data_IF_549624044548
#
_entry.id   IF_549624044548
#
_cell.length_a   1.000
_cell.length_b   1.000
_cell.length_c   1.000
_cell.angle_alpha   90.00
_cell.angle_beta   90.00
_cell.angle_gamma   90.00
#
_symmetry.space_group_name_H-M   'P 1'
#
loop_
_entity.id
_entity.type
_entity.pdbx_description
1 polymer ?
#
# COMPACT_ATOMS: atom_id res chain seq x y z
N UNK A 1 8.84 60.61 -71.07
CA UNK A 1 10.22 60.10 -71.98
C UNK A 1 10.58 58.81 -70.70
N UNK A 2 10.85 57.43 -71.02
CA UNK A 2 10.44 56.42 -69.92
C UNK A 2 12.07 56.03 -69.55
N UNK A 3 12.65 55.39 -68.65
CA UNK A 3 13.75 55.03 -67.91
C UNK A 3 13.34 54.73 -66.26
N UNK A 4 12.80 53.67 -66.39
CA UNK A 4 13.57 52.49 -65.86
C UNK A 4 14.02 52.60 -64.56
N UNK A 5 13.33 52.34 -63.25
CA UNK A 5 13.94 51.07 -62.22
C UNK A 5 13.29 50.50 -61.50
N UNK A 6 13.76 49.07 -61.02
CA UNK A 6 13.51 47.80 -60.66
C UNK A 6 12.74 47.75 -59.08
N UNK A 7 11.99 46.89 -58.82
CA UNK A 7 11.81 46.57 -57.31
C UNK A 7 12.89 46.40 -56.53
N UNK A 8 12.95 46.65 -55.21
CA UNK A 8 13.98 45.59 -54.32
C UNK A 8 12.90 44.54 -53.74
N UNK A 9 13.76 43.52 -53.44
CA UNK A 9 13.43 42.46 -52.77
C UNK A 9 13.32 42.34 -51.11
N UNK A 10 12.23 42.46 -50.40
CA UNK A 10 11.98 42.23 -49.50
C UNK A 10 12.39 41.07 -48.52
N UNK A 11 13.46 40.36 -48.32
CA UNK A 11 13.63 39.41 -47.13
C UNK A 11 13.37 39.61 -46.03
N UNK A 12 11.76 38.20 -45.95
CA UNK A 12 11.41 37.77 -44.41
C UNK A 12 12.65 36.96 -43.94
N UNK A 13 12.97 36.73 -42.82
CA UNK A 13 13.51 35.64 -41.92
C UNK A 13 12.09 34.38 -41.88
N UNK A 14 12.24 33.57 -42.86
CA UNK A 14 11.55 31.93 -42.26
C UNK A 14 13.10 31.66 -41.44
N UNK A 15 12.66 31.30 -40.30
CA UNK A 15 13.27 30.51 -39.25
C UNK A 15 11.72 30.24 -38.41
N UNK A 16 10.79 29.52 -38.52
CA UNK A 16 10.17 28.79 -37.70
C UNK A 16 10.81 28.25 -37.10
N UNK A 17 11.39 27.71 -35.29
CA UNK A 17 12.07 26.44 -35.11
C UNK A 17 11.29 25.32 -35.48
N UNK A 18 12.69 24.24 -35.49
CA UNK A 18 12.61 23.08 -36.31
C UNK A 18 11.30 22.36 -35.22
N UNK A 19 10.07 22.14 -35.30
CA UNK A 19 8.68 21.04 -34.70
C UNK A 19 9.32 19.65 -33.96
N UNK A 20 10.16 19.66 -34.73
CA UNK A 20 11.69 18.19 -34.04
C UNK A 20 11.52 18.13 -32.49
N UNK A 21 12.27 19.40 -32.26
CA UNK A 21 12.44 19.77 -30.39
C UNK A 21 10.97 19.57 -29.36
N UNK A 22 9.83 19.57 -30.44
CA UNK A 22 8.52 19.80 -29.35
C UNK A 22 8.11 18.60 -29.19
N UNK A 23 8.10 17.48 -30.13
CA UNK A 23 7.52 16.31 -29.95
C UNK A 23 8.84 15.22 -29.33
N UNK A 24 9.59 15.74 -28.93
CA UNK A 24 10.87 14.89 -27.91
C UNK A 24 10.23 15.28 -27.05
N UNK A 25 10.28 16.41 -26.51
CA UNK A 25 9.45 16.87 -24.76
C UNK A 25 7.84 16.32 -24.70
N UNK A 26 7.27 16.29 -25.77
CA UNK A 26 5.44 15.55 -25.52
C UNK A 26 5.89 13.75 -25.74
N UNK A 27 7.06 13.17 -25.53
CA UNK A 27 7.00 12.09 -25.58
C UNK A 27 7.56 11.21 -23.74
N UNK A 28 8.53 12.32 -23.52
CA UNK A 28 9.22 12.41 -21.90
C UNK A 28 8.13 12.51 -20.55
N UNK A 29 6.93 13.08 -21.38
CA UNK A 29 6.11 13.50 -20.56
C UNK A 29 4.70 12.32 -20.29
N UNK A 30 4.72 10.63 -21.00
CA UNK A 30 4.35 9.68 -21.49
C UNK A 30 4.76 8.28 -20.76
N UNK A 31 6.01 8.94 -20.37
CA UNK A 31 6.54 7.60 -19.17
C UNK A 31 6.34 7.71 -17.63
N UNK A 32 5.16 7.02 -17.32
CA UNK A 32 4.84 7.25 -15.77
C UNK A 32 5.62 7.00 -15.09
N UNK A 33 6.42 8.51 -14.72
CA UNK A 33 7.16 8.64 -13.70
C UNK A 33 6.28 6.98 -12.60
N UNK A 34 7.17 6.67 -12.20
CA UNK A 34 6.85 5.39 -11.14
C UNK A 34 6.81 6.43 -10.02
N UNK A 35 5.59 6.31 -9.28
CA UNK A 35 5.35 6.96 -8.08
C UNK A 35 6.54 6.67 -6.84
N UNK A 36 7.50 7.54 -7.02
CA UNK A 36 8.74 6.82 -6.24
C UNK A 36 8.34 8.07 -4.99
N UNK A 37 7.78 7.59 -3.90
CA UNK A 37 7.67 8.11 -2.60
C UNK A 37 7.51 7.66 -1.93
N UNK A 38 7.48 6.21 -1.85
CA UNK A 38 7.28 5.55 -0.57
C UNK A 38 8.49 4.75 -0.44
N UNK A 39 9.41 4.58 0.80
CA UNK A 39 10.42 4.18 0.90
C UNK A 39 9.68 2.37 1.01
N UNK A 40 11.10 1.18 0.76
CA UNK A 40 10.91 0.02 1.34
C UNK A 40 10.17 0.33 3.14
N UNK A 41 9.08 -0.93 3.42
CA UNK A 41 8.96 -1.38 4.77
C UNK A 41 10.53 -1.43 5.32
N UNK A 42 10.60 -1.26 6.70
CA UNK A 42 11.69 -2.28 7.21
C UNK A 42 10.87 -3.45 8.89
N UNK A 43 11.31 -3.86 9.27
CA UNK A 43 10.77 -4.44 10.60
C UNK A 43 10.63 -3.56 11.64
N UNK A 44 11.25 -2.58 11.47
CA UNK A 44 10.70 -1.38 12.77
C UNK A 44 9.73 -0.27 12.59
N UNK A 45 9.14 -0.74 11.48
CA UNK A 45 7.33 0.26 10.61
C UNK A 45 6.50 -0.52 11.93
N UNK A 46 7.06 -2.23 12.11
CA UNK A 46 5.75 -3.08 12.49
C UNK A 46 5.76 -2.71 14.16
N UNK A 47 4.86 -2.63 14.70
CA UNK A 47 4.61 -2.69 16.13
C UNK A 47 4.84 -3.90 16.62
N UNK A 48 3.92 -5.20 15.89
CA UNK A 48 4.45 -6.47 15.81
C UNK A 48 4.70 -6.90 14.28
N UNK A 49 5.65 -8.03 14.37
CA UNK A 49 6.03 -8.88 13.26
C UNK A 49 6.00 -10.47 13.24
N UNK A 50 5.73 -10.98 13.15
CA UNK A 50 5.34 -12.48 12.58
C UNK A 50 6.27 -12.74 10.94
N UNK A 51 7.48 -13.43 11.43
CA UNK A 51 8.21 -14.05 10.59
C UNK A 51 8.00 -15.53 10.62
N UNK A 52 8.87 -15.75 9.12
CA UNK A 52 9.18 -17.54 9.35
C UNK A 52 10.76 -17.62 9.88
N UNK A 53 11.44 -18.36 10.68
CA UNK A 53 12.53 -18.86 11.24
C UNK A 53 12.41 -20.02 11.23
N UNK A 54 13.27 -21.47 10.71
CA UNK A 54 13.65 -22.11 10.38
C UNK A 54 12.01 -23.10 10.39
N UNK A 55 11.26 -22.83 9.57
CA UNK A 55 9.78 -23.34 9.12
C UNK A 55 8.82 -22.85 10.51
N UNK A 56 9.13 -22.01 11.32
CA UNK A 56 7.95 -21.88 12.35
C UNK A 56 7.51 -20.53 11.92
N UNK A 57 6.73 -19.86 12.26
CA UNK A 57 5.83 -18.39 12.34
C UNK A 57 6.27 -17.93 13.81
N UNK A 58 7.61 -16.86 14.24
CA UNK A 58 7.85 -16.35 15.24
C UNK A 58 7.21 -14.95 15.34
N UNK A 59 6.82 -14.58 16.34
CA UNK A 59 6.60 -13.28 16.40
C UNK A 59 7.60 -12.33 17.17
N UNK A 60 7.87 -10.50 16.56
CA UNK A 60 8.34 -9.70 17.44
C UNK A 60 7.63 -9.01 17.41
N UNK A 61 7.61 -8.59 18.74
CA UNK A 61 7.03 -7.01 18.95
C UNK A 61 7.82 -6.15 18.97
N UNK A 62 7.98 -5.30 18.20
CA UNK A 62 8.61 -4.00 19.16
C UNK A 62 8.95 -3.79 20.40
N UNK A 63 10.24 -2.77 20.94
CA UNK A 63 10.39 -2.67 21.78
C UNK A 63 8.99 -1.85 22.94
N UNK A 64 9.11 -0.67 22.62
CA UNK A 64 7.76 0.41 23.07
C UNK A 64 6.39 -0.13 23.15
N UNK A 65 6.53 -1.15 22.03
CA UNK A 65 4.64 -2.36 22.25
C UNK A 65 4.91 -2.70 23.77
N UNK A 66 5.95 -3.45 23.73
CA UNK A 66 6.30 -4.72 24.86
C UNK A 66 5.75 -3.92 25.94
N UNK A 67 6.21 -2.77 26.12
CA UNK A 67 6.39 -1.52 27.93
C UNK A 67 4.76 -0.88 27.43
N UNK A 68 3.88 -1.10 26.72
CA UNK A 68 3.01 -0.08 26.81
C UNK A 68 1.13 -1.20 26.67
N UNK A 69 0.20 -0.12 26.79
CA UNK A 69 -0.72 -0.89 26.61
C UNK A 69 -1.74 -1.95 25.59
N UNK A 70 -0.52 -1.45 24.49
CA UNK A 70 -0.99 -2.16 22.89
C UNK A 70 -0.01 -3.09 23.19
N UNK A 71 0.55 -3.98 23.84
CA UNK A 71 0.69 -5.31 23.94
C UNK A 71 -0.44 -6.16 23.81
N UNK A 72 -1.26 -5.91 24.08
CA UNK A 72 -2.11 -6.98 24.39
C UNK A 72 -3.37 -7.34 22.97
N UNK A 73 -3.35 -5.75 22.82
CA UNK A 73 -4.01 -5.77 20.98
C UNK A 73 -3.03 -6.62 20.08
N UNK A 74 -1.74 -6.15 19.86
CA UNK A 74 -0.56 -6.50 18.86
C UNK A 74 -0.67 -8.36 19.48
N UNK A 75 -0.65 -8.66 20.18
CA UNK A 75 -0.28 -10.14 20.56
C UNK A 75 -1.47 -10.44 20.41
N UNK A 76 -2.65 -10.00 20.17
CA UNK A 76 -4.02 -10.98 19.82
C UNK A 76 -4.26 -10.59 17.95
N UNK A 77 -3.48 -10.19 17.40
CA UNK A 77 -3.31 -9.77 16.21
C UNK A 77 -2.31 -10.65 16.00
N UNK A 78 -1.16 -10.76 16.22
CA UNK A 78 0.03 -11.72 15.60
C UNK A 78 -0.02 -13.29 15.99
N UNK A 79 -1.12 -13.71 17.12
CA UNK A 79 -1.78 -14.66 17.47
C UNK A 79 -1.95 -15.25 16.38
N UNK A 80 -3.55 -14.98 16.04
CA UNK A 80 -4.09 -15.24 14.53
C UNK A 80 -2.75 -15.25 13.35
N UNK A 81 -2.24 -14.74 13.05
CA UNK A 81 -1.09 -15.38 12.12
C UNK A 81 -0.32 -16.10 12.22
N UNK A 82 0.19 -16.38 13.81
CA UNK A 82 0.58 -17.97 14.06
C UNK A 82 -0.13 -18.73 13.78
N UNK A 83 -1.44 -18.68 14.48
CA UNK A 83 -2.11 -20.18 14.06
C UNK A 83 -2.55 -20.23 12.60
N UNK A 84 -2.87 -19.13 11.93
CA UNK A 84 -2.95 -19.38 10.03
C UNK A 84 -1.29 -20.02 9.44
N UNK A 85 -0.51 -19.73 10.27
CA UNK A 85 0.73 -20.23 9.81
C UNK A 85 1.18 -21.70 10.33
N UNK A 86 0.57 -22.48 11.60
CA UNK A 86 0.82 -23.40 11.77
C UNK A 86 -0.02 -24.31 11.32
N UNK A 87 -1.82 -23.69 10.45
CA UNK A 87 -2.45 -24.44 9.89
C UNK A 87 -1.77 -25.20 8.82
N UNK A 88 -0.61 -24.71 7.88
CA UNK A 88 -0.01 -25.13 7.07
C UNK A 88 1.36 -26.32 7.07
N UNK A 89 1.61 -26.85 6.42
CA UNK A 89 2.99 -27.78 6.37
C UNK A 89 4.29 -27.01 7.10
N UNK A 90 4.51 -25.41 6.81
CA UNK A 90 5.41 -24.91 7.10
C UNK A 90 4.79 -23.19 7.16
N UNK A 91 5.50 -22.35 7.87
CA UNK A 91 5.14 -21.18 7.93
C UNK A 91 5.53 -20.12 6.19
N UNK A 92 6.92 -21.07 5.67
CA UNK A 92 6.67 -20.69 4.24
C UNK A 92 5.70 -21.01 3.05
N UNK A 93 5.02 -22.42 3.36
CA UNK A 93 4.16 -22.94 2.70
C UNK A 93 2.81 -21.95 2.78
N UNK A 94 2.60 -21.24 4.18
CA UNK A 94 1.41 -20.70 4.11
C UNK A 94 1.78 -19.16 3.61
N UNK A 95 3.16 -18.73 3.69
CA UNK A 95 3.15 -17.35 3.08
C UNK A 95 3.16 -17.43 1.49
N UNK A 96 3.43 -18.49 1.23
CA UNK A 96 3.15 -18.97 -0.72
C UNK A 96 1.79 -19.09 -1.09
N UNK A 97 0.94 -18.92 -0.08
CA UNK A 97 -0.44 -18.57 -0.46
C UNK A 97 -1.11 -16.96 -0.61
N UNK A 98 -0.20 -16.56 -0.13
CA UNK A 98 -0.43 -14.39 -0.05
C UNK A 98 -0.26 -13.90 -1.36
N UNK A 99 -0.58 -14.88 -2.30
CA UNK A 99 0.03 -14.47 -3.75
C UNK A 99 -1.33 -12.89 -4.33
N UNK A 100 -2.25 -12.71 -3.46
CA UNK A 100 -3.23 -11.94 -4.08
C UNK A 100 -3.60 -10.93 -3.27
N UNK A 101 -4.10 -9.92 -3.68
CA UNK A 101 -5.12 -8.68 -2.46
C UNK A 101 -5.66 -9.89 -1.48
N UNK A 102 -6.71 -10.49 -2.48
CA UNK A 102 -7.87 -11.11 -1.77
C UNK A 102 -7.55 -12.41 -0.63
N UNK A 103 -6.19 -12.88 -1.12
CA UNK A 103 -5.88 -13.81 0.03
C UNK A 103 -5.42 -12.82 1.41
N UNK A 104 -4.44 -11.96 1.08
CA UNK A 104 -4.24 -11.28 2.00
C UNK A 104 -5.22 -10.44 3.19
N UNK A 105 -5.94 -10.15 2.45
CA UNK A 105 -7.70 -9.45 3.11
C UNK A 105 -8.30 -10.46 4.26
N UNK A 106 -8.23 -11.83 3.54
CA UNK A 106 -8.83 -12.92 4.09
C UNK A 106 -7.89 -13.67 5.11
N UNK A 107 -6.53 -13.38 5.60
CA UNK A 107 -5.77 -13.53 6.04
C UNK A 107 -5.54 -12.00 7.32
N UNK A 108 -5.64 -11.05 7.37
CA UNK A 108 -5.61 -9.79 7.83
C UNK A 108 -6.69 -9.87 8.32
N UNK A 109 -8.10 -9.80 7.64
CA UNK A 109 -9.15 -9.52 8.61
C UNK A 109 -9.31 -10.03 9.98
N UNK A 110 -8.97 -11.86 10.17
CA UNK A 110 -9.52 -12.50 11.36
C UNK A 110 -8.22 -11.85 12.20
N UNK A 111 -6.98 -11.45 11.92
CA UNK A 111 -6.17 -11.00 12.76
C UNK A 111 -6.36 -9.68 13.39
N UNK A 112 -6.86 -8.33 12.78
CA UNK A 112 -7.26 -7.32 13.03
C UNK A 112 -8.70 -7.36 13.75
N UNK A 113 -9.91 -8.86 13.44
CA UNK A 113 -10.71 -9.04 14.61
C UNK A 113 -10.61 -8.96 15.70
N UNK A 114 -9.66 -9.48 16.25
CA UNK A 114 -8.89 -10.51 17.22
C UNK A 114 -8.39 -8.98 17.77
N UNK A 115 -7.72 -8.40 17.22
CA UNK A 115 -7.01 -6.87 17.88
C UNK A 115 -8.06 -6.10 18.32
N UNK A 116 -9.35 -5.81 17.39
CA UNK A 116 -10.55 -5.05 17.47
C UNK A 116 -11.15 -5.56 18.94
N UNK A 117 -11.40 -6.53 19.00
CA UNK A 117 -12.03 -7.01 20.10
C UNK A 117 -11.48 -6.27 21.47
N UNK A 118 -9.98 -6.57 21.02
CA UNK A 118 -9.25 -6.35 23.00
C UNK A 118 -9.35 -3.93 22.78
N UNK A 119 -9.15 -3.74 21.77
CA UNK A 119 -9.17 -2.51 21.86
C UNK A 119 -10.53 -2.27 22.27
N UNK A 120 -11.73 -2.32 21.73
CA UNK A 120 -12.91 -2.42 21.90
C UNK A 120 -13.12 -2.58 23.91
N UNK A 121 -12.75 -3.73 24.49
CA UNK A 121 -13.25 -3.73 25.85
C UNK A 121 -11.77 -3.22 26.46
N UNK A 122 -11.10 -2.65 26.09
CA UNK A 122 -10.33 -1.11 26.42
C UNK A 122 -11.24 -0.28 26.29
N UNK A 123 -11.92 0.02 26.00
CA UNK A 123 -12.63 1.58 25.55
C UNK A 123 -12.43 1.82 24.41
N UNK A 124 -11.75 1.39 23.20
CA UNK A 124 -11.61 2.11 21.86
C UNK A 124 -13.43 2.32 20.92
N UNK A 125 -13.80 3.39 20.68
CA UNK A 125 -14.33 3.43 19.78
C UNK A 125 -14.77 2.56 18.75
N UNK A 126 -15.76 1.35 18.67
CA UNK A 126 -15.93 0.16 17.74
C UNK A 126 -15.89 1.11 16.70
N UNK A 127 -17.05 1.78 16.07
CA UNK A 127 -17.00 2.39 14.91
C UNK A 127 -15.68 2.52 14.21
N UNK A 128 -14.85 3.90 14.66
CA UNK A 128 -13.82 4.04 14.41
C UNK A 128 -12.91 3.28 14.09
N UNK A 129 -12.27 2.91 15.54
CA UNK A 129 -11.50 1.14 14.65
C UNK A 129 -11.44 0.42 13.86
N UNK A 130 -12.84 -0.01 13.69
CA UNK A 130 -13.42 -1.01 12.39
C UNK A 130 -12.99 -0.35 11.14
N UNK A 131 -13.49 1.08 11.01
CA UNK A 131 -12.83 1.89 9.76
C UNK A 131 -11.19 1.97 9.91
N UNK A 132 -10.53 2.41 10.54
CA UNK A 132 -9.35 2.44 11.04
C UNK A 132 -8.71 0.86 10.32
N UNK A 133 -9.04 0.16 10.99
CA UNK A 133 -8.34 -1.54 10.63
C UNK A 133 -8.81 -1.86 9.14
N UNK A 134 -10.04 -2.01 8.77
CA UNK A 134 -10.16 -1.80 7.02
C UNK A 134 -9.34 -0.44 6.48
N UNK A 135 -8.92 0.54 6.53
CA UNK A 135 -7.99 1.19 5.96
C UNK A 135 -6.71 0.70 5.97
N UNK A 136 -6.23 0.01 7.23
CA UNK A 136 -5.11 -0.54 7.39
C UNK A 136 -4.80 -2.00 6.04
N UNK A 137 -6.09 -2.64 6.10
CA UNK A 137 -6.29 -3.94 5.41
C UNK A 137 -5.64 -3.72 4.24
N UNK A 138 -7.06 -2.97 3.57
CA UNK A 138 -6.61 -2.36 2.20
C UNK A 138 -5.70 -1.68 1.88
N UNK A 139 -4.81 -1.14 2.19
CA UNK A 139 -3.65 0.01 1.75
C UNK A 139 -2.58 -1.29 1.94
N UNK A 140 -2.91 -2.15 3.33
CA UNK A 140 -1.69 -3.90 3.05
C UNK A 140 -1.72 -4.18 2.02
N UNK A 141 -2.48 -4.74 1.74
CA UNK A 141 -3.20 -5.46 0.44
C UNK A 141 -3.27 -4.88 -0.91
N UNK A 142 -2.92 -3.19 -1.14
CA UNK A 142 -3.16 -2.75 -2.46
C UNK A 142 -4.38 -2.81 -2.93
N UNK A 143 -5.57 -3.13 -2.22
CA UNK A 143 -6.75 -3.05 -2.52
C UNK A 143 -7.46 -1.50 -1.90
N UNK A 144 -6.75 -0.42 -2.04
CA UNK A 144 -7.68 0.57 -1.71
C UNK A 144 -8.54 1.38 -2.16
N UNK A 145 -8.82 0.63 -3.87
CA UNK A 145 -9.76 1.06 -4.32
C UNK A 145 -11.14 0.49 -4.12
N UNK A 146 -10.77 -1.15 -3.51
CA UNK A 146 -12.00 -1.50 -2.92
C UNK A 146 -12.25 -1.73 -0.72
N UNK A 147 -11.31 -0.53 -0.40
CA UNK A 147 -11.50 0.07 0.92
C UNK A 147 -13.00 -0.04 1.77
N UNK A 148 -14.17 0.26 0.96
CA UNK A 148 -15.37 -0.33 1.55
C UNK A 148 -15.91 -1.48 1.24
N UNK A 149 -15.70 -2.31 1.06
CA UNK A 149 -15.55 -3.51 0.60
C UNK A 149 -14.96 -4.68 1.79
N UNK A 150 -14.02 -4.12 1.97
CA UNK A 150 -12.56 -4.32 3.19
C UNK A 150 -13.71 -4.16 4.39
N UNK A 151 -14.38 -3.05 4.41
CA UNK A 151 -14.89 -2.57 5.97
C UNK A 151 -16.29 -3.13 6.33
N UNK A 152 -16.74 -3.05 4.98
CA UNK A 152 -18.00 -4.03 4.75
C UNK A 152 -18.07 -5.75 5.32
N UNK A 153 -17.11 -6.24 4.84
CA UNK A 153 -16.75 -7.35 5.93
C UNK A 153 -15.90 -7.76 7.02
N UNK A 154 -15.37 -6.26 7.33
CA UNK A 154 -15.03 -6.65 8.45
C UNK A 154 -16.50 -6.30 9.73
N UNK A 155 -17.38 -5.48 9.47
CA UNK A 155 -18.37 -5.38 9.80
C UNK A 155 -19.35 -6.41 10.21
N UNK A 156 -19.52 -7.38 9.00
CA UNK A 156 -19.96 -8.63 8.95
C UNK A 156 -19.45 -10.12 9.26
N UNK A 157 -18.50 -10.21 9.50
CA UNK A 157 -17.66 -11.30 9.94
C UNK A 157 -16.78 -10.94 11.55
N UNK A 158 -16.84 -9.83 11.63
CA UNK A 158 -15.84 -9.13 13.50
C UNK A 158 -17.11 -9.14 14.25
N UNK A 159 -17.84 -10.12 15.05
CA UNK A 159 -18.77 -10.02 15.71
C UNK A 159 -18.16 -10.15 17.23
#
# INVERSE_FOLDING_TARGET
>A
MSRCDRPHPTVWPDKAPPARLFLAMALSLLVPRAAAAQRAATPDDFLGLTRCEAGAAVTNLRSDVRDSMLMAEIEAHESVHREQAAAHPSCEAFLATLTSARRIIDVELPAYCAQWKIAVARGADSAVSRREFAWRIAAQSGAMENRLQVAQRFEAECR
#
